data_IF_020463987168
#
_entry.id   IF_020463987168
#
_cell.length_a   1.000
_cell.length_b   1.000
_cell.length_c   1.000
_cell.angle_alpha   90.00
_cell.angle_beta   90.00
_cell.angle_gamma   90.00
#
_symmetry.space_group_name_H-M   'P 1'
#
loop_
_entity.id
_entity.type
_entity.pdbx_description
1 polymer ?
#
# COMPACT_ATOMS: atom_id res chain seq x y z
N UNK A 1 -1.13 11.94 -19.13
CA UNK A 1 0.43 11.66 -18.89
C UNK A 1 0.99 12.71 -17.98
N UNK A 2 1.28 12.00 -16.64
CA UNK A 2 2.13 12.85 -15.89
C UNK A 2 3.48 12.43 -14.67
N UNK A 3 4.08 13.50 -14.68
CA UNK A 3 5.87 13.33 -14.30
C UNK A 3 5.54 13.76 -12.64
N UNK A 4 5.96 13.01 -12.05
CA UNK A 4 5.48 13.06 -10.20
C UNK A 4 7.27 12.64 -9.62
N UNK A 5 7.97 13.66 -9.07
CA UNK A 5 8.96 13.52 -8.55
C UNK A 5 8.46 13.71 -6.60
N UNK A 6 9.60 12.58 -5.88
CA UNK A 6 8.62 11.81 -5.19
C UNK A 6 9.96 11.83 -4.14
N UNK A 7 10.05 12.79 -3.24
CA UNK A 7 10.97 12.71 -1.83
C UNK A 7 10.41 11.88 -0.56
N UNK A 8 11.00 11.20 -0.03
CA UNK A 8 10.58 10.07 1.13
C UNK A 8 11.29 10.27 1.88
N UNK A 9 11.21 11.09 3.09
CA UNK A 9 12.30 11.09 4.50
C UNK A 9 12.00 9.73 5.58
N UNK A 10 12.57 9.32 5.72
CA UNK A 10 11.70 8.64 7.18
C UNK A 10 13.17 8.09 7.51
N UNK A 11 12.98 8.00 8.82
CA UNK A 11 13.54 6.80 9.97
C UNK A 11 13.38 6.85 11.52
N UNK A 12 14.14 6.62 12.06
CA UNK A 12 14.52 6.21 13.42
C UNK A 12 14.89 7.26 14.66
N UNK A 13 14.63 7.94 15.35
CA UNK A 13 15.13 8.23 16.80
C UNK A 13 15.31 7.67 17.97
N UNK A 14 16.72 7.53 18.62
CA UNK A 14 16.73 6.21 19.97
C UNK A 14 16.58 6.81 21.12
N UNK A 15 15.84 6.44 21.88
CA UNK A 15 16.04 7.26 22.86
C UNK A 15 17.31 7.66 23.86
N UNK A 16 17.90 5.86 23.73
CA UNK A 16 19.79 5.75 23.55
C UNK A 16 20.02 5.73 22.65
N UNK A 17 21.92 4.94 22.46
CA UNK A 17 22.61 4.36 21.38
C UNK A 17 21.90 3.62 20.89
N UNK A 18 21.76 3.42 19.68
CA UNK A 18 21.54 2.01 18.86
C UNK A 18 23.09 1.47 18.47
N UNK A 19 23.96 0.30 18.90
CA UNK A 19 24.71 -0.11 18.67
C UNK A 19 25.20 -0.35 17.52
N UNK A 20 23.74 -1.47 16.89
CA UNK A 20 23.98 -2.10 15.48
C UNK A 20 22.22 -1.88 15.20
N UNK A 21 21.62 -1.66 13.82
CA UNK A 21 20.48 -1.51 13.30
C UNK A 21 20.87 -2.67 12.39
N UNK A 22 20.22 -3.61 11.80
CA UNK A 22 19.68 -4.73 10.79
C UNK A 22 18.12 -4.09 10.05
N UNK A 23 18.29 -3.45 8.52
CA UNK A 23 16.87 -2.61 8.07
C UNK A 23 16.43 -3.18 7.00
N UNK A 24 15.71 -2.90 6.88
CA UNK A 24 14.65 -3.26 5.01
C UNK A 24 14.11 -2.08 4.37
N UNK A 25 14.27 -1.48 3.25
CA UNK A 25 13.02 -0.14 2.91
C UNK A 25 12.39 -0.83 1.93
N UNK A 26 11.38 -0.52 2.20
CA UNK A 26 10.58 -0.15 0.59
C UNK A 26 10.03 0.82 0.09
N UNK A 27 10.75 1.98 -0.30
CA UNK A 27 10.71 3.25 -0.78
C UNK A 27 10.61 3.46 -2.15
N UNK A 28 11.46 2.83 -3.05
CA UNK A 28 12.04 2.44 -4.22
C UNK A 28 10.62 2.44 -5.14
N UNK A 29 10.09 3.15 -6.05
CA UNK A 29 8.99 2.50 -6.97
C UNK A 29 9.68 2.01 -8.04
N UNK A 30 8.88 0.51 -8.41
CA UNK A 30 9.38 -0.38 -9.14
C UNK A 30 8.30 0.22 -11.28
N UNK A 31 9.01 -0.53 -12.00
CA UNK A 31 8.30 -0.42 -13.21
C UNK A 31 7.33 -1.14 -13.22
N UNK A 32 6.19 -0.91 -13.45
CA UNK A 32 4.87 -1.55 -13.57
C UNK A 32 3.90 -0.74 -14.74
N UNK A 33 2.81 -1.31 -15.06
CA UNK A 33 1.93 -1.21 -16.18
C UNK A 33 1.22 0.47 -16.16
N UNK A 34 1.72 1.43 -16.63
CA UNK A 34 1.42 2.63 -17.31
C UNK A 34 2.39 2.95 -16.04
N UNK A 35 3.12 2.48 -15.43
CA UNK A 35 4.44 3.82 -14.59
C UNK A 35 5.87 3.19 -15.02
N UNK A 36 6.36 4.53 -15.43
CA UNK A 36 7.83 4.53 -15.60
C UNK A 36 9.08 4.95 -14.42
N UNK A 37 9.86 4.19 -14.18
CA UNK A 37 10.87 5.13 -12.86
C UNK A 37 11.97 5.58 -14.12
N UNK A 38 11.68 7.09 -13.96
CA UNK A 38 12.81 7.62 -14.91
C UNK A 38 14.55 7.96 -14.07
N UNK A 39 14.39 7.46 -12.35
CA UNK A 39 15.26 8.09 -11.49
C UNK A 39 14.64 7.49 -10.04
N UNK A 40 15.34 6.69 -9.59
CA UNK A 40 15.56 6.33 -8.45
C UNK A 40 16.66 6.15 -7.06
N UNK A 41 16.65 6.82 -6.28
CA UNK A 41 18.07 7.20 -5.58
C UNK A 41 17.27 6.53 -3.59
N UNK A 42 17.95 5.86 -2.86
CA UNK A 42 18.22 5.98 -1.71
C UNK A 42 19.41 6.51 -1.13
N UNK A 43 18.82 7.45 -0.02
CA UNK A 43 20.02 7.89 0.95
C UNK A 43 20.32 7.36 2.51
N UNK A 44 20.81 7.06 2.52
CA UNK A 44 21.17 6.43 4.01
C UNK A 44 21.90 7.28 5.10
N UNK A 45 21.76 7.47 6.37
CA UNK A 45 22.56 8.00 7.10
C UNK A 45 22.24 7.94 8.62
N UNK A 46 23.31 7.01 9.59
CA UNK A 46 24.93 7.09 9.19
C UNK A 46 24.62 5.94 7.78
N UNK A 47 25.81 6.63 7.04
CA UNK A 47 26.24 6.30 5.80
C UNK A 47 26.25 4.39 6.08
N UNK A 48 25.87 3.91 4.79
CA UNK A 48 25.93 2.16 4.94
C UNK A 48 25.76 1.25 3.41
N UNK A 49 26.49 0.58 3.38
CA UNK A 49 26.44 -0.42 1.63
C UNK A 49 25.09 -0.51 2.02
N UNK A 50 24.64 -0.93 1.12
CA UNK A 50 22.95 -1.44 0.52
C UNK A 50 23.13 -3.15 -0.53
N UNK A 51 22.20 -3.78 -0.08
CA UNK A 51 22.28 -4.73 -0.97
C UNK A 51 20.49 -4.62 -0.94
N UNK A 52 20.70 -4.22 -2.80
CA UNK A 52 19.23 -4.41 -3.10
C UNK A 52 18.45 -5.77 -3.64
N UNK A 53 17.17 -6.03 -3.73
CA UNK A 53 16.99 -7.66 -4.54
C UNK A 53 15.52 -7.18 -4.18
N UNK A 54 14.87 -8.03 -5.30
CA UNK A 54 13.42 -7.82 -5.61
C UNK A 54 12.65 -9.42 -4.44
N UNK A 55 11.75 -9.11 -3.92
CA UNK A 55 10.95 -9.80 -3.00
C UNK A 55 10.12 -10.69 -3.78
N UNK A 56 9.47 -11.57 -2.94
CA UNK A 56 8.19 -12.78 -3.56
C UNK A 56 7.32 -11.47 -4.27
N UNK A 57 6.92 -10.65 -3.75
CA UNK A 57 5.70 -9.89 -4.59
C UNK A 57 6.40 -8.86 -5.41
N UNK A 58 7.35 -9.05 -5.91
CA UNK A 58 8.08 -7.87 -6.80
C UNK A 58 8.34 -6.89 -6.25
N UNK A 59 8.34 -6.87 -5.32
CA UNK A 59 8.70 -5.41 -4.81
C UNK A 59 10.23 -5.49 -4.16
N UNK A 60 10.89 -3.83 -4.54
CA UNK A 60 12.51 -3.77 -4.83
C UNK A 60 12.53 -3.31 -3.44
N UNK A 61 13.67 -4.09 -2.73
CA UNK A 61 13.76 -4.48 -1.04
C UNK A 61 15.27 -3.57 -1.25
N UNK A 62 15.80 -2.53 0.09
CA UNK A 62 17.17 -2.14 -0.31
C UNK A 62 17.39 -2.58 1.52
N UNK A 63 18.30 -3.62 1.27
CA UNK A 63 18.65 -4.22 2.67
C UNK A 63 19.96 -3.19 3.22
N UNK A 64 20.05 -3.45 4.45
CA UNK A 64 21.07 -2.77 5.04
C UNK A 64 21.29 -2.75 6.16
N UNK A 65 22.50 -2.37 6.70
CA UNK A 65 23.35 -2.79 8.63
C UNK A 65 23.61 -1.22 9.04
N UNK A 66 23.69 -1.08 10.00
CA UNK A 66 24.76 0.21 10.61
C UNK A 66 25.58 -0.35 11.80
N UNK A 67 26.31 -0.44 11.67
CA UNK A 67 27.42 -1.55 12.77
C UNK A 67 27.72 -0.43 13.69
N UNK A 68 27.82 0.75 13.65
CA UNK A 68 28.26 1.68 14.11
C UNK A 68 27.49 2.70 15.46
N UNK A 69 27.56 3.18 16.18
CA UNK A 69 27.08 3.72 18.11
C UNK A 69 26.19 4.80 17.11
N UNK A 70 24.59 4.46 17.13
CA UNK A 70 24.44 6.22 16.49
C UNK A 70 22.59 6.06 17.39
N UNK A 71 22.24 7.54 17.60
CA UNK A 71 21.06 8.27 18.04
C UNK A 71 20.09 8.02 17.27
N UNK A 72 20.28 8.14 15.63
CA UNK A 72 19.13 8.47 14.83
C UNK A 72 19.53 7.53 13.45
N UNK A 73 18.60 6.91 12.69
CA UNK A 73 18.66 6.32 11.63
C UNK A 73 18.15 7.23 10.67
N UNK A 74 18.58 7.58 9.46
CA UNK A 74 17.61 8.65 8.28
C UNK A 74 17.64 7.95 7.30
N UNK A 75 16.56 7.86 6.43
CA UNK A 75 16.58 7.52 4.85
C UNK A 75 15.96 8.47 4.29
N UNK A 76 16.57 8.63 3.13
CA UNK A 76 16.00 9.61 2.08
C UNK A 76 15.88 9.39 0.71
N UNK A 77 14.70 8.66 0.18
CA UNK A 77 14.27 8.04 -1.20
C UNK A 77 13.68 9.23 -1.93
N UNK A 78 14.42 9.48 -3.05
CA UNK A 78 14.26 10.15 -4.38
C UNK A 78 13.99 9.56 -5.11
N UNK A 79 12.29 9.68 -6.41
CA UNK A 79 12.16 9.11 -7.41
C UNK A 79 11.64 9.87 -8.38
N UNK A 80 11.49 9.94 -9.51
CA UNK A 80 10.68 10.48 -10.54
C UNK A 80 10.43 9.66 -11.60
N UNK A 81 9.14 9.52 -11.47
CA UNK A 81 8.16 8.62 -12.46
C UNK A 81 7.16 9.33 -13.32
N UNK A 82 7.01 8.60 -14.27
CA UNK A 82 6.19 9.12 -15.60
C UNK A 82 5.19 7.98 -15.33
N UNK A 83 4.07 8.61 -15.17
CA UNK A 83 2.52 7.90 -15.34
C UNK A 83 1.62 7.94 -16.73
N UNK A 84 1.12 7.25 -17.12
CA UNK A 84 0.29 7.23 -18.60
C UNK A 84 -0.90 6.51 -17.91
N UNK A 85 -2.21 6.48 -18.47
CA UNK A 85 -3.28 6.05 -18.41
C UNK A 85 -3.33 4.35 -18.98
N UNK A 86 -3.72 3.67 -18.15
CA UNK A 86 -3.61 2.34 -18.26
C UNK A 86 -5.46 2.27 -18.93
N UNK A 87 -5.85 1.48 -19.62
CA UNK A 87 -7.09 1.77 -20.60
C UNK A 87 -7.22 -0.04 -19.89
N UNK A 88 -7.91 -0.17 -18.79
CA UNK A 88 -8.40 -1.62 -18.42
C UNK A 88 -9.67 -1.97 -19.31
N UNK A 89 -9.40 -3.11 -20.04
CA UNK A 89 -10.29 -3.68 -20.78
C UNK A 89 -11.65 -4.21 -20.05
N UNK A 90 -12.56 -3.58 -20.48
CA UNK A 90 -14.29 -4.17 -19.57
C UNK A 90 -14.21 -5.76 -19.11
N UNK A 91 -14.01 -5.93 -18.41
CA UNK A 91 -13.78 -7.60 -18.40
C UNK A 91 -15.17 -8.00 -18.11
N UNK A 92 -15.46 -9.49 -19.01
CA UNK A 92 -17.49 -9.51 -18.79
C UNK A 92 -16.87 -11.07 -17.83
N UNK A 93 -15.98 -11.30 -16.88
CA UNK A 93 -15.75 -11.94 -15.83
C UNK A 93 -16.84 -11.91 -15.12
N UNK A 94 -17.51 -13.33 -15.24
CA UNK A 94 -18.44 -14.15 -14.29
C UNK A 94 -17.70 -14.96 -13.27
N UNK A 95 -18.77 -15.42 -12.20
CA UNK A 95 -18.31 -15.44 -10.78
C UNK A 95 -17.57 -17.14 -11.04
N UNK A 96 -18.67 -18.29 -12.27
CA UNK A 96 -18.04 -19.31 -11.95
C UNK A 96 -16.17 -18.89 -13.05
N UNK A 97 -16.08 -18.19 -13.89
CA UNK A 97 -14.98 -18.11 -14.79
C UNK A 97 -13.71 -17.36 -13.66
N UNK A 98 -14.05 -16.62 -12.65
CA UNK A 98 -13.40 -16.15 -11.55
C UNK A 98 -13.17 -17.48 -10.67
N UNK A 99 -14.07 -18.38 -10.33
CA UNK A 99 -13.48 -19.05 -9.11
C UNK A 99 -12.63 -20.63 -10.27
N UNK A 100 -12.97 -20.41 -11.37
CA UNK A 100 -11.81 -21.30 -12.14
C UNK A 100 -10.72 -20.97 -12.35
N UNK A 101 -10.66 -19.94 -12.35
CA UNK A 101 -8.95 -19.52 -12.82
C UNK A 101 -8.55 -19.20 -11.59
N UNK A 102 -9.11 -18.36 -10.53
CA UNK A 102 -8.61 -19.09 -8.87
C UNK A 102 -8.31 -20.05 -8.43
N UNK A 103 -8.81 -21.19 -8.68
CA UNK A 103 -8.70 -22.36 -8.41
C UNK A 103 -7.68 -23.22 -9.10
N UNK A 104 -7.53 -22.92 -10.36
CA UNK A 104 -6.49 -23.61 -11.43
C UNK A 104 -5.16 -23.48 -11.12
N UNK A 105 -4.46 -22.23 -10.12
CA UNK A 105 -3.46 -21.14 -9.79
C UNK A 105 -2.96 -21.20 -8.48
N UNK A 106 -1.97 -21.44 -7.89
CA UNK A 106 -1.30 -21.01 -6.94
C UNK A 106 -1.51 -19.84 -6.69
N UNK A 107 -1.34 -18.78 -7.75
CA UNK A 107 -0.89 -17.70 -7.28
C UNK A 107 -2.02 -16.49 -6.94
N UNK A 108 -3.15 -17.39 -6.28
CA UNK A 108 -4.58 -16.44 -6.25
C UNK A 108 -4.61 -17.03 -4.90
N UNK A 109 -4.12 -18.17 -4.46
CA UNK A 109 -4.33 -18.51 -2.76
C UNK A 109 -4.09 -17.61 -1.71
N UNK A 110 -2.96 -17.00 -1.56
CA UNK A 110 -2.12 -15.56 -0.91
C UNK A 110 -3.28 -14.47 -1.15
N UNK A 111 -4.00 -14.40 -2.20
CA UNK A 111 -5.46 -13.07 -1.91
C UNK A 111 -5.81 -13.57 -1.81
N UNK A 112 -6.59 -14.72 -1.64
CA UNK A 112 -7.91 -15.07 -1.36
C UNK A 112 -8.09 -15.57 0.26
N UNK A 113 -6.94 -15.94 0.63
CA UNK A 113 -6.38 -15.76 2.12
C UNK A 113 -6.52 -15.08 3.53
N UNK A 114 -7.55 -15.44 4.38
CA UNK A 114 -7.17 -13.62 5.43
C UNK A 114 -6.45 -14.02 6.04
N UNK A 115 -5.37 -12.43 6.25
CA UNK A 115 -4.46 -12.45 7.40
C UNK A 115 -5.17 -11.95 8.90
N UNK A 116 -4.43 -11.93 9.97
CA UNK A 116 -4.20 -11.60 11.19
C UNK A 116 -4.72 -9.61 11.26
N UNK A 117 -4.47 -8.91 9.89
CA UNK A 117 -4.47 -7.47 9.94
C UNK A 117 -5.97 -7.41 9.12
N UNK A 118 -6.46 -8.36 7.96
CA UNK A 118 -7.48 -8.17 7.08
C UNK A 118 -8.51 -8.84 7.33
N UNK A 119 -8.57 -9.87 8.33
CA UNK A 119 -9.83 -10.60 8.89
C UNK A 119 -10.97 -9.72 9.34
N UNK A 120 -12.00 -10.20 8.55
CA UNK A 120 -13.07 -8.95 8.77
C UNK A 120 -14.02 -9.75 9.48
N UNK A 121 -14.68 -8.79 10.70
CA UNK A 121 -15.48 -9.37 12.04
C UNK A 121 -17.11 -9.52 10.93
N UNK A 122 -17.83 -10.78 11.82
CA UNK A 122 -19.17 -11.59 10.96
C UNK A 122 -19.97 -10.08 10.30
N UNK A 123 -20.36 -9.01 10.52
CA UNK A 123 -21.19 -7.86 9.94
C UNK A 123 -20.34 -7.50 8.96
N UNK A 124 -19.11 -7.00 9.18
CA UNK A 124 -18.31 -6.77 7.54
C UNK A 124 -18.49 -8.44 6.32
N UNK A 125 -18.35 -9.31 6.90
CA UNK A 125 -18.74 -10.40 5.97
C UNK A 125 -20.22 -10.74 5.26
N UNK A 126 -21.06 -10.39 6.68
CA UNK A 126 -22.27 -10.18 5.96
C UNK A 126 -23.14 -9.15 4.57
N UNK A 127 -22.34 -8.35 4.75
CA UNK A 127 -22.13 -7.36 3.75
C UNK A 127 -21.47 -7.39 2.48
N UNK A 128 -20.37 -8.19 2.35
CA UNK A 128 -19.84 -8.83 1.32
C UNK A 128 -20.10 -9.67 0.83
N UNK A 129 -21.20 -10.69 1.19
CA UNK A 129 -22.07 -11.54 0.95
C UNK A 129 -23.27 -11.01 0.05
N UNK A 130 -23.64 -9.94 0.98
CA UNK A 130 -25.10 -9.29 0.60
C UNK A 130 -24.82 -8.81 -0.98
N UNK A 131 -23.46 -8.03 -0.75
CA UNK A 131 -23.24 -7.36 -2.02
C UNK A 131 -23.00 -8.51 -3.41
N UNK A 132 -22.50 -9.76 -2.92
CA UNK A 132 -22.20 -10.66 -3.98
C UNK A 132 -23.19 -11.65 -4.35
N UNK A 133 -24.41 -11.27 -3.44
CA UNK A 133 -25.79 -11.97 -3.72
C UNK A 133 -26.17 -10.78 -4.54
N UNK A 134 -26.30 -9.81 -4.48
CA UNK A 134 -26.72 -8.56 -5.57
C UNK A 134 -26.74 -8.85 -6.61
N UNK A 135 -24.89 -8.66 -7.46
CA UNK A 135 -24.10 -8.97 -8.67
C UNK A 135 -24.17 -9.99 -9.11
N UNK A 136 -24.64 -10.14 -10.28
CA UNK A 136 -23.42 -11.35 -11.46
C UNK A 136 -21.97 -10.86 -11.89
N UNK A 137 -21.83 -10.16 -11.30
CA UNK A 137 -20.29 -9.67 -11.62
C UNK A 137 -19.36 -9.46 -10.30
N UNK A 138 -18.15 -10.40 -10.47
CA UNK A 138 -17.71 -10.32 -9.23
C UNK A 138 -16.80 -8.71 -9.46
N UNK A 139 -16.79 -7.92 -10.55
CA UNK A 139 -16.03 -6.32 -10.70
C UNK A 139 -16.87 -5.61 -10.38
N UNK A 140 -18.12 -5.65 -10.13
CA UNK A 140 -19.23 -5.06 -10.09
C UNK A 140 -19.12 -5.14 -8.44
N UNK A 141 -19.63 -5.82 -8.02
CA UNK A 141 -19.52 -6.29 -6.01
C UNK A 141 -18.02 -5.82 -5.74
N UNK A 142 -17.09 -5.80 -6.57
CA UNK A 142 -15.59 -5.43 -5.67
C UNK A 142 -15.92 -3.97 -5.46
N UNK A 143 -16.51 -3.53 -6.66
CA UNK A 143 -16.80 -1.78 -6.73
C UNK A 143 -17.36 -1.28 -5.60
N UNK A 144 -18.94 -2.13 -5.45
CA UNK A 144 -19.81 -1.80 -4.49
C UNK A 144 -19.19 -1.78 -2.94
N UNK A 145 -18.54 -3.42 -2.91
CA UNK A 145 -17.99 -3.36 -1.54
C UNK A 145 -17.06 -2.20 -1.16
N UNK A 146 -16.13 -1.88 -2.37
CA UNK A 146 -15.04 -0.28 -2.03
C UNK A 146 -15.77 0.51 -1.49
N UNK A 147 -16.90 1.11 -2.01
CA UNK A 147 -17.74 2.22 -1.86
C UNK A 147 -18.77 1.85 -0.40
N UNK A 148 -18.70 0.86 -0.10
CA UNK A 148 -19.70 0.83 0.53
C UNK A 148 -19.13 1.14 2.07
N UNK A 149 -17.37 0.34 1.92
CA UNK A 149 -16.40 0.49 2.83
C UNK A 149 -15.80 1.82 3.24
N UNK A 150 -15.73 2.23 2.29
CA UNK A 150 -14.87 3.81 1.99
C UNK A 150 -15.87 4.82 2.95
N UNK A 151 -17.02 4.90 2.57
CA UNK A 151 -18.40 5.54 3.18
C UNK A 151 -18.72 5.24 4.10
N UNK A 152 -18.43 3.94 4.97
CA UNK A 152 -18.38 3.89 6.39
C UNK A 152 -17.41 3.91 7.26
N UNK A 153 -15.86 3.72 6.80
CA UNK A 153 -15.02 4.27 7.75
C UNK A 153 -14.41 5.69 7.41
N UNK A 154 -14.31 6.40 8.16
CA UNK A 154 -14.25 8.06 8.27
C UNK A 154 -12.46 7.72 8.53
N UNK A 155 -12.08 8.78 7.59
CA UNK A 155 -10.97 8.95 7.45
C UNK A 155 -10.25 9.68 8.87
N UNK A 156 -9.09 9.46 9.81
CA UNK A 156 -8.92 9.92 10.91
C UNK A 156 -7.40 9.59 11.45
N UNK A 157 -6.75 10.23 11.58
CA UNK A 157 -5.61 10.60 11.60
C UNK A 157 -5.04 10.32 13.40
N UNK A 158 -4.05 9.55 13.76
CA UNK A 158 -3.47 9.28 15.32
C UNK A 158 -4.86 8.07 15.77
N UNK A 159 -6.20 7.61 14.99
CA UNK A 159 -6.51 6.71 15.86
C UNK A 159 -6.39 5.20 16.13
N UNK A 160 -5.01 4.99 15.39
CA UNK A 160 -4.82 3.70 14.70
C UNK A 160 -3.15 3.30 14.81
N UNK A 161 -2.92 2.42 14.68
CA UNK A 161 -1.11 2.51 14.51
C UNK A 161 -1.30 0.96 13.41
N UNK A 162 0.11 0.56 13.15
CA UNK A 162 0.45 -0.40 12.01
C UNK A 162 0.13 -1.77 12.34
N UNK A 163 -0.34 -2.22 13.61
CA UNK A 163 -0.71 -3.52 14.09
C UNK A 163 -2.39 -3.29 14.26
N UNK A 164 -3.05 -2.06 13.97
CA UNK A 164 -4.34 -1.74 13.77
C UNK A 164 -4.99 -3.51 12.91
N UNK A 165 -5.94 -3.66 13.65
CA UNK A 165 -6.65 -4.96 12.10
C UNK A 165 -8.01 -4.10 11.88
N UNK A 166 -8.29 -4.67 10.92
CA UNK A 166 -9.80 -4.56 9.69
C UNK A 166 -10.78 -4.38 10.88
N UNK A 167 -10.78 -5.85 11.71
CA UNK A 167 -11.96 -5.88 12.37
C UNK A 167 -12.05 -3.97 13.45
N UNK A 168 -10.71 -4.22 14.34
CA UNK A 168 -10.66 -2.89 15.15
C UNK A 168 -11.04 -1.92 14.25
N UNK A 169 -10.90 -1.33 13.52
CA UNK A 169 -10.83 -0.46 12.59
C UNK A 169 -12.48 -0.20 12.04
N UNK A 170 -13.24 -1.72 11.55
CA UNK A 170 -14.60 -1.33 11.11
C UNK A 170 -14.83 -0.88 12.72
N UNK A 171 -15.00 -1.72 13.75
CA UNK A 171 -15.45 -1.73 14.76
C UNK A 171 -15.52 -0.05 15.27
N UNK A 172 -14.49 0.70 15.06
CA UNK A 172 -14.49 1.90 15.24
C UNK A 172 -14.94 3.11 13.97
N UNK A 173 -15.10 2.74 13.27
CA UNK A 173 -15.71 3.05 11.95
C UNK A 173 -14.62 4.49 11.33
N UNK A 174 -13.51 4.34 11.51
CA UNK A 174 -12.21 5.12 11.88
C UNK A 174 -11.26 4.51 11.69
N UNK A 175 -9.96 5.44 10.19
CA UNK A 175 -9.00 4.84 10.41
C UNK A 175 -8.10 5.89 9.56
N UNK A 176 -7.20 5.19 9.30
CA UNK A 176 -6.36 5.87 8.42
C UNK A 176 -6.22 4.83 6.72
N UNK A 177 -5.67 5.46 5.81
CA UNK A 177 -5.72 4.86 4.82
C UNK A 177 -5.35 2.75 4.59
N UNK A 178 -4.13 2.91 5.15
CA UNK A 178 -3.80 1.18 5.91
C UNK A 178 -5.06 0.63 6.33
N UNK A 179 -5.66 1.42 7.10
CA UNK A 179 -6.46 0.61 7.87
C UNK A 179 -8.38 0.61 6.90
N UNK A 180 -8.54 1.77 6.13
CA UNK A 180 -9.28 1.24 5.25
C UNK A 180 -8.96 0.04 4.10
N UNK A 181 -7.69 -0.11 3.42
CA UNK A 181 -7.61 -0.61 2.77
C UNK A 181 -7.07 -2.13 3.26
N UNK A 182 -7.13 -2.28 4.49
CA UNK A 182 -7.14 -3.88 5.15
C UNK A 182 -8.46 -4.06 5.08
N UNK A 183 -9.51 -3.17 5.99
CA UNK A 183 -11.30 -3.79 5.88
C UNK A 183 -11.83 -3.84 4.64
N UNK A 184 -10.96 -2.92 3.56
CA UNK A 184 -11.72 -3.56 2.04
C UNK A 184 -11.26 -4.97 1.46
N UNK A 185 -9.65 -5.52 1.68
CA UNK A 185 -9.31 -6.28 1.38
C UNK A 185 -9.71 -7.43 1.89
N UNK A 186 -10.43 -7.28 3.05
CA UNK A 186 -11.17 -8.58 4.08
C UNK A 186 -12.42 -8.60 3.31
N UNK A 187 -12.96 -7.26 3.10
CA UNK A 187 -14.48 -7.81 2.62
C UNK A 187 -14.42 -8.17 1.22
N UNK A 188 -13.20 -7.93 0.38
CA UNK A 188 -13.20 -8.45 -0.98
C UNK A 188 -12.99 -10.34 -0.83
N UNK A 189 -12.01 -10.66 0.22
CA UNK A 189 -11.63 -11.69 0.05
C UNK A 189 -12.49 -12.64 0.72
N UNK A 190 -13.72 -12.31 1.90
CA UNK A 190 -14.91 -12.66 2.32
C UNK A 190 -15.88 -13.25 1.19
N UNK A 191 -16.02 -11.83 -0.08
CA UNK A 191 -17.03 -12.52 -1.12
C UNK A 191 -16.17 -13.68 -1.99
N UNK A 192 -15.02 -14.15 -2.13
CA UNK A 192 -14.42 -14.78 -2.89
C UNK A 192 -13.84 -14.03 -3.87
N UNK A 193 -13.23 -12.98 -3.79
CA UNK A 193 -12.85 -11.64 -4.58
C UNK A 193 -10.96 -11.94 -4.72
N UNK A 194 -9.88 -12.52 -5.24
CA UNK A 194 -9.08 -12.34 -5.26
C UNK A 194 -8.34 -10.86 -4.70
N UNK A 195 -7.79 -10.58 -4.11
CA UNK A 195 -7.37 -9.15 -3.73
C UNK A 195 -6.43 -8.82 -2.66
N UNK A 196 -5.67 -7.89 -2.98
CA UNK A 196 -4.40 -7.14 -2.79
C UNK A 196 -4.11 -5.68 -2.03
N UNK A 197 -3.28 -5.47 -1.19
CA UNK A 197 -2.78 -4.45 -0.23
C UNK A 197 -1.88 -3.88 -1.48
N UNK A 198 -1.79 -2.52 -1.31
CA UNK A 198 -0.94 -2.00 -2.66
C UNK A 198 -0.31 -0.55 -1.56
N UNK A 199 0.95 -0.36 -1.35
CA UNK A 199 1.87 0.30 -0.84
C UNK A 199 2.24 1.49 -1.83
N UNK A 200 2.43 2.77 -1.24
CA UNK A 200 3.02 3.56 -2.57
C UNK A 200 2.93 4.83 -2.29
N UNK A 201 2.60 6.06 -3.57
CA UNK A 201 2.81 7.43 -3.38
C UNK A 201 0.99 7.86 -3.76
N UNK A 202 0.53 9.08 -3.36
CA UNK A 202 -0.72 9.77 -3.43
C UNK A 202 -0.18 11.27 -3.56
N UNK A 203 -0.24 11.62 -4.98
CA UNK A 203 -0.44 13.40 -5.02
C UNK A 203 -1.51 13.82 -5.00
N UNK A 204 -1.88 14.68 -3.60
CA UNK A 204 -3.25 14.66 -2.97
C UNK A 204 -4.33 16.06 -3.93
N UNK A 205 -3.58 16.82 -4.87
CA UNK A 205 -4.35 17.54 -5.76
C UNK A 205 -4.50 17.01 -7.10
N UNK A 206 -5.80 16.83 -7.20
CA UNK A 206 -5.94 16.72 -8.79
C UNK A 206 -5.44 17.74 -10.22
N UNK A 207 -5.60 18.74 -9.38
CA UNK A 207 -5.26 20.17 -10.29
C UNK A 207 -3.85 20.82 -9.92
N UNK A 208 -2.66 19.87 -9.21
CA UNK A 208 -1.79 20.51 -8.97
C UNK A 208 -0.85 21.46 -10.01
N UNK A 209 -0.54 22.69 -10.05
CA UNK A 209 0.48 23.13 -10.97
C UNK A 209 1.60 22.70 -11.18
N UNK A 210 2.12 23.35 -12.19
CA UNK A 210 3.67 22.37 -12.66
C UNK A 210 4.45 22.92 -11.29
N UNK A 211 5.17 22.13 -11.07
CA UNK A 211 6.14 22.37 -9.75
C UNK A 211 6.05 22.82 -8.55
N UNK A 212 4.62 22.56 -8.03
CA UNK A 212 3.79 23.45 -6.73
C UNK A 212 3.99 21.41 -6.60
N UNK A 213 4.79 21.81 -5.33
CA UNK A 213 5.29 20.57 -4.31
C UNK A 213 4.25 20.46 -3.14
N UNK A 214 3.59 19.21 -3.08
CA UNK A 214 3.04 19.24 -1.84
C UNK A 214 3.37 17.97 -0.83
N UNK A 215 3.22 18.76 0.46
CA UNK A 215 3.50 17.68 1.29
C UNK A 215 2.66 16.63 2.02
N UNK A 216 2.46 15.19 1.97
CA UNK A 216 1.74 13.89 2.61
C UNK A 216 2.36 13.04 3.27
N UNK A 217 1.98 12.25 3.04
CA UNK A 217 2.27 10.79 3.43
C UNK A 217 2.42 9.79 2.56
N UNK A 218 2.85 8.86 2.97
CA UNK A 218 2.68 7.23 2.12
C UNK A 218 1.72 7.08 2.11
N UNK A 219 0.82 6.68 1.21
CA UNK A 219 -0.18 6.01 0.68
C UNK A 219 -0.56 4.55 0.49
N UNK A 220 -2.00 3.65 0.90
CA UNK A 220 -2.25 2.48 0.90
C UNK A 220 -3.73 2.79 0.36
N UNK A 221 -4.14 1.63 -0.94
CA UNK A 221 -5.02 1.14 -1.77
C UNK A 221 -5.21 -0.19 -2.07
N UNK A 222 -6.23 -0.70 -2.53
CA UNK A 222 -5.94 -1.91 -2.79
C UNK A 222 -6.14 -2.51 -4.86
N UNK A 223 -5.76 -3.28 -4.34
CA UNK A 223 -6.25 -3.93 -5.82
C UNK A 223 -6.85 -5.34 -5.88
N UNK A 224 -7.79 -5.78 -6.73
CA UNK A 224 -8.96 -6.87 -7.21
C UNK A 224 -9.25 -7.40 -8.50
N UNK A 225 -8.95 -8.55 -8.57
CA UNK A 225 -8.66 -9.75 -9.49
C UNK A 225 -10.05 -9.81 -10.29
N UNK A 226 -10.66 -9.34 -11.36
CA UNK A 226 -11.82 -10.20 -11.91
C UNK A 226 -11.55 -10.34 -13.47
N UNK A 227 -10.93 -11.14 -13.81
CA UNK A 227 -10.18 -11.22 -15.40
C UNK A 227 -8.88 -10.53 -15.61
N UNK A 228 -8.40 -9.05 -14.72
CA UNK A 228 -7.82 -8.59 -14.64
C UNK A 228 -7.20 -7.71 -13.90
N UNK A 229 -6.18 -7.48 -12.46
CA UNK A 229 -5.99 -6.30 -12.20
C UNK A 229 -6.79 -5.15 -12.32
N UNK A 230 -7.62 -5.09 -11.11
CA UNK A 230 -8.01 -3.09 -11.34
C UNK A 230 -7.42 -2.73 -9.54
N UNK A 231 -7.12 -1.40 -9.87
CA UNK A 231 -6.73 -0.83 -8.48
C UNK A 231 -7.72 0.22 -8.27
N UNK A 232 -8.36 0.42 -6.79
CA UNK A 232 -9.08 1.18 -6.63
C UNK A 232 -8.70 1.81 -5.32
N UNK A 233 -8.87 3.22 -5.14
CA UNK A 233 -8.56 3.67 -3.85
C UNK A 233 -10.00 3.74 -2.92
N UNK A 234 -10.15 3.01 -1.92
CA UNK A 234 -11.18 3.54 -0.90
C UNK A 234 -11.53 4.50 0.00
N UNK A 235 -10.15 4.96 0.49
CA UNK A 235 -9.75 6.49 1.08
C UNK A 235 -10.56 6.84 0.72
N UNK A 236 -10.47 7.30 -0.42
CA UNK A 236 -10.49 8.59 -1.39
C UNK A 236 -11.89 8.79 -2.75
N UNK A 237 -12.50 7.58 -2.48
CA UNK A 237 -13.30 6.87 -3.27
C UNK A 237 -13.02 7.47 -5.26
N UNK A 238 -11.75 6.84 -5.75
CA UNK A 238 -10.87 7.33 -6.65
C UNK A 238 -10.57 6.04 -7.09
N UNK A 239 -10.73 6.32 -8.78
CA UNK A 239 -9.90 4.58 -9.42
C UNK A 239 -8.29 5.08 -9.63
N UNK A 240 -7.95 4.53 -9.53
CA UNK A 240 -5.72 4.56 -9.71
C UNK A 240 -5.76 5.47 -11.02
N UNK A 241 -4.93 6.45 -11.06
CA UNK A 241 -4.64 6.98 -12.34
C UNK A 241 -3.43 7.44 -11.97
N UNK A 242 -3.06 8.42 -12.70
CA UNK A 242 -1.85 9.41 -12.89
C UNK A 242 -1.37 10.05 -11.72
N UNK A 243 -2.15 10.08 -10.63
CA UNK A 243 -1.71 10.78 -9.40
C UNK A 243 -0.90 9.65 -8.23
N UNK A 244 -1.30 8.20 -8.43
CA UNK A 244 -0.62 6.95 -7.85
C UNK A 244 0.74 6.61 -8.31
N UNK A 245 1.41 6.36 -7.52
CA UNK A 245 2.75 5.94 -7.80
C UNK A 245 3.27 4.35 -6.77
N UNK A 246 3.12 3.79 -7.42
CA UNK A 246 2.90 2.08 -6.72
C UNK A 246 4.29 1.54 -6.70
N UNK A 247 4.47 2.16 -5.31
CA UNK A 247 6.13 1.02 -4.97
C UNK A 247 5.90 -0.38 -4.15
N UNK A 248 4.87 -0.97 -3.72
CA UNK A 248 4.72 -2.83 -3.85
C UNK A 248 2.94 -2.92 -3.75
N UNK A 249 2.86 -4.39 -3.63
CA UNK A 249 2.24 -5.09 -3.25
C UNK A 249 2.31 -6.44 -2.18
N UNK A 250 1.43 -6.62 -1.69
CA UNK A 250 1.54 -7.36 -0.58
C UNK A 250 0.03 -7.94 -0.20
N UNK A 251 0.13 -8.86 1.10
CA UNK A 251 -1.33 -9.35 1.29
C UNK A 251 -1.63 -8.53 2.44
N UNK A 252 -1.36 -8.32 2.94
CA UNK A 252 -1.22 -6.79 3.60
C UNK A 252 0.02 -5.64 4.11
N UNK A 253 -0.34 -4.93 4.78
CA UNK A 253 0.90 -3.69 5.27
C UNK A 253 2.35 -4.83 5.47
N UNK A 254 2.17 -6.12 6.78
CA UNK A 254 3.34 -6.09 7.00
C UNK A 254 4.63 -6.96 5.83
N UNK A 255 3.90 -7.15 4.31
CA UNK A 255 4.56 -7.46 3.10
C UNK A 255 5.44 -6.60 2.64
N UNK A 256 4.78 -5.13 3.07
CA UNK A 256 5.50 -3.78 2.18
C UNK A 256 5.60 -2.65 3.10
N UNK A 257 6.04 -2.96 4.20
CA UNK A 257 6.41 -1.58 5.16
C UNK A 257 7.35 -1.08 4.34
N UNK A 258 7.53 0.27 4.53
CA UNK A 258 8.04 1.34 3.80
C UNK A 258 10.07 1.30 4.54
N UNK A 259 9.82 0.94 6.27
CA UNK A 259 10.74 0.90 6.78
C UNK A 259 10.33 0.34 7.79
N UNK A 260 11.77 -0.96 7.76
CA UNK A 260 11.47 -2.20 8.81
C UNK A 260 12.85 -2.21 9.35
N UNK A 261 12.88 -2.61 10.99
CA UNK A 261 14.22 -3.41 10.90
C UNK A 261 14.31 -3.52 13.10
N UNK A 262 15.02 -3.96 12.79
CA UNK A 262 15.84 -4.56 14.44
C UNK A 262 16.94 -3.89 15.17
N UNK A 263 16.91 -3.11 16.12
CA UNK A 263 18.29 -2.36 16.21
C UNK A 263 18.56 -3.48 18.11
N UNK A 264 20.24 -3.19 18.29
CA UNK A 264 20.56 -3.49 19.36
C UNK A 264 21.01 -1.92 19.94
N UNK A 265 20.10 -1.92 21.47
CA UNK A 265 20.41 -0.94 21.97
C UNK A 265 19.42 -1.14 23.43
N UNK A 266 19.37 0.58 24.43
CA UNK A 266 18.82 0.24 25.29
C UNK A 266 17.69 1.54 24.89
N UNK A 267 16.40 1.05 25.23
CA UNK A 267 15.52 2.45 25.16
C UNK A 267 14.10 2.01 24.23
N UNK A 268 13.43 2.98 24.08
CA UNK A 268 12.61 2.73 22.72
C UNK A 268 12.91 3.53 22.00
N UNK A 269 12.18 3.32 20.35
CA UNK A 269 12.56 4.14 19.63
C UNK A 269 11.49 5.19 19.15
N UNK A 270 11.48 6.18 18.57
CA UNK A 270 10.36 7.01 17.58
C UNK A 270 10.84 7.20 16.61
N UNK A 271 9.48 7.07 15.47
CA UNK A 271 9.48 6.61 13.88
C UNK A 271 9.28 8.59 13.77
N UNK A 272 10.16 9.16 12.15
CA UNK A 272 9.44 10.10 11.72
C UNK A 272 9.56 10.09 10.40
N UNK A 273 7.73 10.58 9.52
CA UNK A 273 8.01 10.72 8.31
C UNK A 273 7.53 12.09 7.84
N UNK A 274 8.17 12.31 6.67
CA UNK A 274 8.22 13.37 5.75
C UNK A 274 7.79 12.79 4.41
N UNK A 275 6.83 13.03 3.52
CA UNK A 275 6.16 13.23 1.91
C UNK A 275 5.89 14.09 1.35
N UNK A 276 7.04 14.17 0.58
CA UNK A 276 7.17 15.64 -0.35
C UNK A 276 6.78 15.53 -2.20
N UNK A 277 5.78 15.31 -2.76
CA UNK A 277 5.34 15.07 -4.38
C UNK A 277 5.46 16.58 -4.75
N UNK A 278 6.06 16.77 -6.24
CA UNK A 278 6.19 17.75 -6.79
C UNK A 278 5.77 17.00 -8.09
N UNK A 279 4.43 18.07 -9.11
CA UNK A 279 4.16 17.38 -10.20
C UNK A 279 5.40 18.31 -11.00
N UNK A 280 5.99 17.66 -11.89
CA UNK A 280 7.00 18.30 -12.68
C UNK A 280 6.59 18.19 -14.51
N UNK A 281 5.53 17.64 -14.99
CA UNK A 281 4.84 17.94 -16.57
C UNK A 281 3.27 17.04 -15.99
#
# INVERSE_FOLDING_TARGET
MSRLRIRHHTGFSYAGEAVASYNEARMLPAHAEGQFVLSSHLRIDPAAGTHEYVDYWGTRVSAFEVLLPHRQLSLTATSTVELRPVLHPETTTGWDDLARVAGATAQFVEHLEQTPLTAPPADLVDLALEAKGASTSPCSTAMEICQRVGGAVRYLPGVTNVKTTAAESWAARAGVCQDIAHVTVGALRAAGIPARYVSGYLHPRPSAELRETVTGESHAWIEWFCGAWHGYDPTNLIDIGERHVVVGHGRDYRDVPPLRGVYAGSGASSLFVTVEITREA
#
